data_IF_307390785784
#
_entry.id   IF_307390785784
#
_cell.length_a   1.000
_cell.length_b   1.000
_cell.length_c   1.000
_cell.angle_alpha   90.00
_cell.angle_beta   90.00
_cell.angle_gamma   90.00
#
_symmetry.space_group_name_H-M   'P 1'
#
loop_
_entity.id
_entity.type
_entity.pdbx_description
1 polymer ?
#
# COMPACT_ATOMS: atom_id res chain seq x y z
N UNK A 1 -67.44 -6.47 -19.37
CA UNK A 1 -66.03 -6.68 -18.90
C UNK A 1 -65.29 -5.55 -18.62
N UNK A 2 -64.32 -5.46 -17.31
CA UNK A 2 -64.02 -4.43 -16.95
C UNK A 2 -62.72 -4.45 -17.41
N UNK A 3 -62.54 -2.56 -17.37
CA UNK A 3 -60.84 -2.07 -18.38
C UNK A 3 -59.83 -2.83 -17.28
N UNK A 4 -59.84 -2.89 -15.93
CA UNK A 4 -59.17 -3.01 -15.04
C UNK A 4 -58.77 -4.67 -15.27
N UNK A 5 -59.30 -5.51 -15.42
CA UNK A 5 -58.94 -7.10 -15.73
C UNK A 5 -58.23 -7.24 -17.27
N UNK A 6 -57.88 -6.49 -18.02
CA UNK A 6 -56.87 -6.17 -18.90
C UNK A 6 -55.23 -5.71 -18.85
N UNK A 7 -55.34 -5.23 -17.85
CA UNK A 7 -53.92 -4.97 -17.17
C UNK A 7 -53.10 -5.72 -15.69
N UNK A 8 -53.97 -7.08 -15.69
CA UNK A 8 -53.75 -7.90 -14.56
C UNK A 8 -53.06 -8.83 -15.22
N UNK A 9 -53.46 -9.09 -16.59
CA UNK A 9 -53.40 -10.62 -17.23
C UNK A 9 -51.81 -9.78 -18.26
N UNK A 10 -50.97 -9.17 -18.17
CA UNK A 10 -50.09 -8.30 -18.88
C UNK A 10 -48.32 -8.24 -18.07
N UNK A 11 -48.45 -8.76 -16.42
CA UNK A 11 -47.55 -8.71 -15.95
C UNK A 11 -46.84 -10.39 -15.48
N UNK A 12 -47.15 -11.20 -16.03
CA UNK A 12 -46.46 -12.43 -15.17
C UNK A 12 -45.13 -12.82 -16.24
N UNK A 13 -44.10 -12.26 -15.74
CA UNK A 13 -43.30 -13.38 -16.47
C UNK A 13 -43.17 -14.93 -16.69
N UNK A 14 -42.82 -15.18 -17.60
CA UNK A 14 -43.10 -17.34 -17.82
C UNK A 14 -42.08 -17.02 -16.59
N UNK A 15 -42.30 -18.17 -15.57
CA UNK A 15 -41.65 -18.40 -14.82
C UNK A 15 -40.52 -19.54 -15.73
N UNK A 16 -39.23 -19.24 -15.56
CA UNK A 16 -38.45 -20.25 -16.22
C UNK A 16 -37.85 -21.37 -15.67
N UNK A 17 -38.24 -22.29 -16.52
CA UNK A 17 -37.94 -23.47 -15.95
C UNK A 17 -36.94 -24.37 -16.74
N UNK A 18 -36.56 -23.98 -17.37
CA UNK A 18 -35.31 -24.69 -18.12
C UNK A 18 -34.28 -23.64 -18.68
N UNK A 19 -33.07 -23.56 -19.09
CA UNK A 19 -32.32 -23.02 -19.44
C UNK A 19 -32.31 -22.25 -20.88
N UNK A 20 -32.72 -23.35 -21.62
CA UNK A 20 -33.64 -22.41 -22.94
C UNK A 20 -34.94 -20.91 -23.05
N UNK A 21 -34.94 -21.12 -22.29
CA UNK A 21 -36.21 -20.24 -22.30
C UNK A 21 -35.85 -19.13 -21.56
N UNK A 22 -34.03 -18.26 -21.66
CA UNK A 22 -33.76 -17.08 -21.37
C UNK A 22 -33.71 -16.95 -22.67
N UNK A 23 -34.29 -15.50 -22.78
CA UNK A 23 -34.22 -14.54 -24.57
C UNK A 23 -32.75 -14.20 -24.35
N UNK A 24 -32.28 -14.38 -25.71
CA UNK A 24 -31.12 -13.71 -25.63
C UNK A 24 -30.78 -12.81 -26.43
N UNK A 25 -32.17 -11.87 -26.46
CA UNK A 25 -32.56 -10.55 -26.62
C UNK A 25 -31.29 -9.41 -26.05
N UNK A 26 -30.24 -8.68 -26.87
CA UNK A 26 -29.64 -7.57 -25.70
C UNK A 26 -30.69 -6.45 -25.22
N UNK A 27 -30.54 -6.66 -24.04
CA UNK A 27 -31.24 -5.14 -23.30
C UNK A 27 -31.01 -3.66 -23.78
N UNK A 28 -32.18 -3.28 -24.27
CA UNK A 28 -32.56 -2.24 -24.79
C UNK A 28 -31.94 -0.84 -24.25
N UNK A 29 -30.70 -0.41 -25.17
CA UNK A 29 -30.16 0.95 -24.31
C UNK A 29 -30.68 2.14 -24.01
N UNK A 30 -31.59 2.12 -25.03
CA UNK A 30 -31.83 3.50 -25.42
C UNK A 30 -33.39 4.48 -24.94
N UNK A 31 -33.90 3.53 -23.94
CA UNK A 31 -34.81 3.72 -22.95
C UNK A 31 -34.53 4.75 -21.74
N UNK A 32 -35.02 5.69 -21.36
CA UNK A 32 -34.64 6.16 -20.56
C UNK A 32 -34.73 5.69 -19.18
N UNK A 33 -33.91 5.84 -18.06
CA UNK A 33 -33.89 4.77 -16.48
C UNK A 33 -34.90 5.55 -16.26
N UNK A 34 -35.87 4.77 -16.24
CA UNK A 34 -37.05 4.61 -15.18
C UNK A 34 -36.55 4.50 -14.28
N UNK A 35 -36.32 5.36 -13.03
CA UNK A 35 -36.27 4.69 -11.38
C UNK A 35 -36.07 2.51 -11.62
N UNK A 36 -34.70 2.53 -11.36
CA UNK A 36 -34.53 0.82 -11.17
C UNK A 36 -34.29 1.15 -10.10
N UNK A 37 -35.24 0.70 -8.94
CA UNK A 37 -34.48 0.66 -7.29
C UNK A 37 -33.21 0.51 -7.15
N UNK A 38 -32.41 1.36 -6.28
CA UNK A 38 -30.67 0.97 -6.09
C UNK A 38 -30.88 -0.13 -5.61
N UNK A 39 -29.60 -1.06 -5.09
CA UNK A 39 -29.40 -2.06 -4.37
C UNK A 39 -29.32 -1.77 -2.64
N UNK A 40 -29.69 -0.25 -2.07
CA UNK A 40 -29.69 0.40 -1.36
C UNK A 40 -31.43 -0.44 -1.05
N UNK A 41 -31.87 0.27 -1.64
CA UNK A 41 -33.63 0.19 -1.49
C UNK A 41 -34.01 -1.33 -1.40
N UNK A 42 -33.33 -2.31 -2.73
CA UNK A 42 -33.89 -3.69 -2.58
C UNK A 42 -33.56 -4.28 -1.39
N UNK A 43 -32.25 -3.87 -0.83
CA UNK A 43 -31.62 -4.58 0.55
C UNK A 43 -32.87 -4.02 1.67
N UNK A 44 -33.08 -3.10 1.60
CA UNK A 44 -33.80 -2.29 2.69
C UNK A 44 -34.99 -3.06 2.97
N UNK A 45 -35.95 -3.38 1.48
CA UNK A 45 -37.03 -3.97 1.27
C UNK A 45 -37.03 -5.06 1.52
N UNK A 46 -35.92 -5.93 1.91
CA UNK A 46 -35.80 -7.24 1.90
C UNK A 46 -35.97 -7.58 3.49
N UNK A 47 -34.81 -6.53 3.87
CA UNK A 47 -34.88 -6.85 5.73
C UNK A 47 -36.38 -6.47 6.09
N UNK A 48 -37.23 -5.67 5.62
CA UNK A 48 -38.16 -5.11 6.11
C UNK A 48 -39.77 -6.26 5.80
N UNK A 49 -39.47 -7.12 4.67
CA UNK A 49 -40.11 -8.59 4.71
C UNK A 49 -39.84 -9.66 5.65
N UNK A 50 -38.54 -9.92 6.02
CA UNK A 50 -37.87 -10.70 6.68
C UNK A 50 -38.69 -10.46 8.57
N UNK A 51 -38.13 -9.34 8.31
CA UNK A 51 -38.69 -8.44 9.58
C UNK A 51 -40.26 -8.71 10.14
N UNK A 52 -41.68 -8.59 8.83
CA UNK A 52 -42.84 -9.04 8.32
C UNK A 52 -43.26 -10.13 8.78
N UNK A 53 -42.57 -11.04 8.39
CA UNK A 53 -42.87 -12.34 7.94
C UNK A 53 -42.29 -13.30 9.48
N UNK A 54 -41.65 -13.02 10.49
CA UNK A 54 -41.54 -13.15 11.48
C UNK A 54 -42.91 -12.67 12.65
N UNK A 55 -43.93 -12.42 12.02
CA UNK A 55 -45.32 -11.76 13.01
C UNK A 55 -46.62 -12.61 13.06
N UNK A 56 -46.61 -13.73 11.14
CA UNK A 56 -48.02 -13.86 11.01
C UNK A 56 -47.45 -15.83 11.14
N UNK A 57 -47.48 -16.82 11.98
CA UNK A 57 -47.15 -17.82 11.57
C UNK A 57 -47.17 -18.75 13.32
N UNK A 58 -48.13 -18.29 13.93
CA UNK A 58 -48.34 -19.54 14.71
C UNK A 58 -47.53 -19.82 15.97
N UNK A 59 -48.41 -19.15 17.15
CA UNK A 59 -47.76 -19.35 18.40
C UNK A 59 -48.09 -20.86 18.71
N UNK A 60 -47.15 -21.99 19.42
CA UNK A 60 -47.10 -22.64 20.09
C UNK A 60 -45.79 -22.42 21.23
N UNK A 61 -46.58 -22.50 22.87
CA UNK A 61 -45.01 -22.03 23.27
C UNK A 61 -44.10 -23.39 23.33
N UNK A 62 -42.98 -22.86 23.55
CA UNK A 62 -41.90 -23.43 24.47
C UNK A 62 -40.48 -22.35 24.28
N UNK A 63 -40.03 -21.55 24.92
CA UNK A 63 -39.25 -20.80 25.96
C UNK A 63 -38.39 -20.43 24.86
N UNK A 64 -37.70 -18.92 24.54
CA UNK A 64 -36.72 -17.66 23.96
C UNK A 64 -35.69 -18.93 22.85
N UNK A 65 -35.92 -17.80 21.48
CA UNK A 65 -34.71 -18.74 21.02
C UNK A 65 -33.32 -17.73 21.12
N UNK A 66 -32.52 -18.39 21.70
CA UNK A 66 -31.34 -18.08 21.42
C UNK A 66 -30.77 -18.28 21.00
N UNK A 67 -29.64 -17.37 20.25
CA UNK A 67 -29.09 -17.10 19.10
C UNK A 67 -28.14 -18.39 19.21
N UNK A 68 -28.21 -18.34 17.95
CA UNK A 68 -27.45 -20.01 17.12
C UNK A 68 -25.87 -19.45 17.68
N UNK A 69 -25.50 -20.28 18.26
CA UNK A 69 -23.75 -20.31 18.52
C UNK A 69 -23.13 -21.02 17.92
N UNK A 70 -22.32 -20.85 16.97
CA UNK A 70 -21.95 -22.21 16.26
C UNK A 70 -20.74 -22.73 16.85
N UNK A 71 -21.38 -23.54 17.35
CA UNK A 71 -20.71 -24.75 18.21
C UNK A 71 -19.62 -25.47 17.84
N UNK A 72 -19.20 -25.51 16.71
CA UNK A 72 -18.43 -26.64 16.06
C UNK A 72 -17.54 -26.06 14.65
N UNK A 73 -17.12 -24.77 15.23
CA UNK A 73 -15.72 -24.48 14.46
C UNK A 73 -14.48 -23.90 14.84
N UNK A 74 -13.87 -24.94 15.49
CA UNK A 74 -12.25 -24.90 15.70
C UNK A 74 -11.03 -24.70 15.00
N UNK A 75 -11.12 -23.02 15.09
CA UNK A 75 -10.00 -22.51 14.37
C UNK A 75 -8.44 -22.78 15.31
N UNK A 76 -7.91 -24.34 14.43
CA UNK A 76 -6.93 -24.84 14.46
C UNK A 76 -5.71 -23.82 14.25
N UNK A 77 -4.71 -23.42 14.76
CA UNK A 77 -3.50 -23.02 14.10
C UNK A 77 -2.94 -24.12 14.38
N UNK A 78 -1.73 -24.08 13.11
CA UNK A 78 -0.80 -25.19 13.32
C UNK A 78 0.41 -24.22 13.97
N UNK A 79 1.51 -24.75 14.13
CA UNK A 79 2.46 -24.39 15.27
C UNK A 79 3.41 -24.73 13.98
N UNK A 80 4.78 -23.57 14.36
CA UNK A 80 5.87 -24.32 13.14
C UNK A 80 6.77 -25.92 13.44
N UNK A 81 5.81 -26.59 14.59
CA UNK A 81 6.67 -27.89 15.03
C UNK A 81 5.68 -29.18 14.27
N UNK A 82 5.15 -28.71 13.99
CA UNK A 82 3.28 -29.35 13.35
C UNK A 82 2.73 -29.73 14.29
N UNK A 83 2.17 -29.43 15.38
CA UNK A 83 1.13 -29.63 16.59
C UNK A 83 0.06 -28.52 16.44
N UNK A 84 -1.44 -29.36 16.68
CA UNK A 84 -2.12 -28.35 16.95
C UNK A 84 -2.69 -28.02 18.78
N UNK A 85 -2.94 -26.75 18.69
CA UNK A 85 -2.70 -26.66 19.75
C UNK A 85 -4.48 -25.36 19.75
N UNK A 86 -5.13 -26.15 20.57
CA UNK A 86 -6.56 -25.37 21.32
C UNK A 86 -6.76 -24.48 21.89
N UNK A 87 -6.97 -22.95 21.79
CA UNK A 87 -7.71 -22.19 22.82
C UNK A 87 -8.69 -22.12 23.29
N UNK A 88 -8.56 -22.81 24.79
CA UNK A 88 -9.58 -23.01 25.99
C UNK A 88 -8.95 -22.27 26.63
N UNK A 89 -9.16 -20.64 26.72
CA UNK A 89 -9.52 -20.05 28.14
C UNK A 89 -9.50 -18.34 27.40
N UNK A 90 -10.45 -17.16 28.44
CA UNK A 90 -10.80 -16.24 27.99
C UNK A 90 -10.05 -15.13 28.30
N UNK A 91 -9.03 -14.76 27.55
CA UNK A 91 -8.66 -13.27 27.89
C UNK A 91 -8.02 -12.71 26.58
N UNK A 92 -8.22 -12.78 24.95
CA UNK A 92 -8.22 -12.12 24.02
C UNK A 92 -9.36 -10.93 24.00
N UNK A 93 -9.32 -9.91 24.18
CA UNK A 93 -10.38 -8.71 23.42
C UNK A 93 -9.49 -8.43 22.37
N UNK A 94 -10.28 -8.94 21.35
CA UNK A 94 -10.16 -8.34 19.88
C UNK A 94 -10.16 -6.53 19.86
N UNK A 95 -9.14 -6.13 20.21
CA UNK A 95 -8.85 -4.86 19.68
C UNK A 95 -8.67 -4.26 18.60
N UNK A 96 -10.08 -4.07 17.57
CA UNK A 96 -9.51 -3.47 16.10
C UNK A 96 -9.07 -2.23 16.19
N UNK A 97 -7.90 -2.06 16.24
CA UNK A 97 -7.15 -0.59 15.76
C UNK A 97 -6.80 -0.98 14.65
N UNK A 98 -6.75 0.25 14.06
CA UNK A 98 -6.14 -0.09 12.46
C UNK A 98 -4.72 -0.17 12.87
N UNK A 99 -3.97 -0.77 11.67
CA UNK A 99 -2.83 -1.30 11.92
C UNK A 99 -1.51 -0.06 11.85
N UNK A 100 -1.47 0.53 13.03
CA UNK A 100 0.10 1.17 12.99
C UNK A 100 1.02 0.80 13.07
N UNK A 101 1.55 0.58 12.22
CA UNK A 101 2.73 -0.22 12.05
C UNK A 101 3.54 -0.44 12.81
N UNK A 102 3.85 -1.65 13.51
CA UNK A 102 4.47 -2.00 14.64
C UNK A 102 4.33 -4.01 14.63
N UNK A 103 3.97 -4.63 13.19
CA UNK A 103 4.41 -5.93 13.70
C UNK A 103 5.66 -5.78 13.33
N UNK A 104 6.84 -6.77 13.84
CA UNK A 104 7.92 -7.28 13.54
C UNK A 104 8.06 -7.93 11.94
N UNK A 105 8.71 -7.01 11.24
CA UNK A 105 8.27 -7.99 9.67
C UNK A 105 9.21 -9.26 10.10
N UNK A 106 8.53 -10.41 9.67
CA UNK A 106 8.84 -11.35 9.57
C UNK A 106 10.26 -11.58 8.37
N UNK A 107 10.25 -10.62 7.63
CA UNK A 107 10.92 -10.45 6.51
C UNK A 107 11.89 -9.73 5.69
N UNK A 108 12.98 -9.19 7.02
CA UNK A 108 13.36 -7.52 6.60
C UNK A 108 13.71 -7.64 5.59
N UNK A 109 14.90 -8.83 4.88
CA UNK A 109 15.01 -8.68 3.68
C UNK A 109 13.86 -8.57 2.00
N UNK A 110 12.75 -8.79 2.61
CA UNK A 110 11.81 -8.55 1.43
C UNK A 110 11.68 -7.22 1.57
N UNK A 111 11.24 -6.35 2.69
CA UNK A 111 10.79 -4.51 2.66
C UNK A 111 12.08 -3.94 2.10
N UNK A 112 13.32 -4.78 2.06
CA UNK A 112 14.83 -3.83 1.83
C UNK A 112 14.87 -3.94 0.21
N UNK A 113 14.23 -5.57 -0.37
CA UNK A 113 14.10 -5.52 -2.00
C UNK A 113 13.07 -5.00 -2.29
N UNK A 114 11.46 -4.83 -1.92
CA UNK A 114 10.58 -4.21 -2.14
C UNK A 114 11.23 -2.19 -2.21
N UNK A 115 11.71 -1.63 -1.66
CA UNK A 115 12.20 -0.51 -1.41
C UNK A 115 12.99 0.03 -2.44
N UNK A 116 14.35 -1.36 -2.43
CA UNK A 116 15.04 -0.97 -3.65
C UNK A 116 14.56 -1.26 -5.02
N UNK A 117 13.20 -1.98 -5.22
CA UNK A 117 12.62 -2.02 -6.39
C UNK A 117 12.03 -0.53 -6.62
N UNK A 118 11.43 0.16 -5.83
CA UNK A 118 10.61 1.42 -6.17
C UNK A 118 12.01 2.17 -6.22
N UNK A 119 13.26 2.31 -5.39
CA UNK A 119 14.25 3.45 -5.70
C UNK A 119 15.05 2.97 -6.95
N UNK A 120 15.21 1.47 -7.40
CA UNK A 120 15.01 1.40 -8.91
C UNK A 120 14.75 1.74 -10.04
N UNK A 121 12.60 2.23 -9.76
CA UNK A 121 11.84 2.18 -10.93
C UNK A 121 12.02 4.04 -10.74
N UNK A 122 12.62 4.64 -9.65
CA UNK A 122 12.74 6.45 -9.62
C UNK A 122 14.19 6.60 -10.53
N UNK A 123 15.43 5.46 -9.64
CA UNK A 123 16.50 5.71 -10.74
C UNK A 123 16.23 5.88 -12.43
N UNK A 124 15.35 4.60 -12.80
CA UNK A 124 14.62 4.82 -14.04
C UNK A 124 14.32 5.86 -14.50
N UNK A 125 13.56 6.33 -13.83
CA UNK A 125 12.84 7.07 -14.54
C UNK A 125 13.53 8.14 -14.81
N UNK A 126 14.89 8.97 -13.64
CA UNK A 126 15.44 9.71 -13.35
C UNK A 126 16.59 9.78 -14.99
N UNK A 127 17.37 8.64 -15.04
CA UNK A 127 17.75 8.41 -16.20
C UNK A 127 16.96 8.29 -17.65
N UNK A 128 15.77 7.80 -17.38
CA UNK A 128 15.03 8.44 -18.79
C UNK A 128 14.72 10.10 -19.35
N UNK A 129 14.33 10.48 -18.30
CA UNK A 129 14.11 11.89 -17.83
C UNK A 129 15.57 12.64 -18.24
N UNK A 130 16.52 12.36 -17.33
CA UNK A 130 17.56 13.07 -18.26
C UNK A 130 18.52 13.00 -19.45
N UNK A 131 18.55 11.77 -19.63
CA UNK A 131 18.76 11.34 -21.24
C UNK A 131 17.54 11.68 -22.29
N UNK A 132 16.29 12.22 -21.66
CA UNK A 132 15.64 12.31 -23.07
C UNK A 132 15.37 14.33 -22.40
N UNK A 133 16.23 14.57 -21.60
CA UNK A 133 16.19 16.06 -21.52
C UNK A 133 17.88 16.14 -22.28
N UNK A 134 18.71 15.21 -22.56
CA UNK A 134 19.61 16.02 -22.90
C UNK A 134 19.92 15.13 -23.98
N UNK A 135 20.12 14.09 -24.18
CA UNK A 135 20.66 13.13 -25.47
C UNK A 135 20.14 13.54 -26.70
N UNK A 136 20.67 13.08 -28.14
CA UNK A 136 20.57 13.51 -29.18
C UNK A 136 19.54 11.96 -29.95
N UNK A 137 19.90 11.11 -29.51
CA UNK A 137 19.27 9.66 -29.55
C UNK A 137 19.36 8.69 -28.40
N UNK A 138 18.12 8.47 -28.08
CA UNK A 138 17.54 7.32 -26.49
C UNK A 138 17.54 6.07 -27.31
N UNK A 139 18.52 5.38 -26.70
CA UNK A 139 18.79 3.82 -26.65
C UNK A 139 18.37 3.37 -25.63
N UNK A 140 17.28 2.87 -24.96
CA UNK A 140 16.66 2.53 -23.97
C UNK A 140 17.37 1.06 -23.80
N UNK A 141 18.10 0.11 -24.57
CA UNK A 141 17.65 -1.41 -23.98
C UNK A 141 18.91 -0.95 -23.31
N UNK A 142 20.85 -0.26 -23.67
CA UNK A 142 21.46 -0.48 -22.50
C UNK A 142 21.03 0.17 -21.40
N UNK A 143 19.49 0.99 -21.05
CA UNK A 143 19.70 2.03 -19.99
C UNK A 143 19.08 0.83 -18.83
N UNK A 144 17.98 0.17 -19.95
CA UNK A 144 17.31 -1.14 -19.26
C UNK A 144 17.85 -2.08 -18.49
N UNK A 145 19.06 -2.71 -18.76
CA UNK A 145 19.86 -3.47 -18.56
C UNK A 145 20.52 -2.87 -17.27
N UNK A 146 21.31 -1.76 -17.57
CA UNK A 146 22.23 -1.45 -16.50
C UNK A 146 21.62 -0.40 -15.36
N UNK A 147 20.44 -0.30 -15.73
CA UNK A 147 19.27 -0.26 -14.16
C UNK A 147 19.13 -1.18 -13.65
N UNK A 148 18.48 -2.23 -14.74
CA UNK A 148 17.87 -3.40 -13.82
C UNK A 148 19.31 -4.86 -13.22
N UNK A 149 20.61 -4.59 -13.86
CA UNK A 149 21.80 -5.58 -13.27
C UNK A 149 22.92 -4.39 -12.29
N UNK A 150 23.00 -3.12 -12.88
CA UNK A 150 23.36 -2.79 -11.85
C UNK A 150 22.70 -1.99 -10.77
N UNK A 151 22.16 -0.81 -10.82
CA UNK A 151 21.44 -0.33 -10.42
C UNK A 151 20.83 -1.03 -9.06
N UNK A 152 19.51 -2.16 -9.40
CA UNK A 152 18.85 -2.81 -8.70
C UNK A 152 19.69 -2.98 -7.29
N UNK A 153 20.87 -4.20 -7.62
CA UNK A 153 21.73 -4.52 -6.25
C UNK A 153 22.13 -3.88 -5.93
N UNK A 154 22.99 -2.61 -6.55
CA UNK A 154 23.78 -1.80 -5.65
C UNK A 154 22.93 -0.85 -4.94
N UNK A 155 21.47 -0.47 -5.32
CA UNK A 155 20.65 -0.67 -4.29
C UNK A 155 20.51 -1.39 -2.77
N UNK A 156 19.89 -2.30 -3.62
CA UNK A 156 19.73 -3.41 -2.63
C UNK A 156 20.84 -3.58 -1.70
N UNK A 157 22.13 -3.73 -2.09
CA UNK A 157 23.23 -3.72 -1.25
C UNK A 157 23.26 -2.19 -0.21
N UNK A 158 22.88 -1.67 -0.78
CA UNK A 158 23.29 0.33 -0.01
C UNK A 158 22.11 0.06 0.82
N UNK A 159 20.82 -0.40 1.01
CA UNK A 159 19.52 -0.43 1.86
C UNK A 159 19.89 -1.24 2.69
N UNK A 160 20.36 -2.72 2.37
CA UNK A 160 21.07 -3.68 3.87
C UNK A 160 21.85 -3.61 4.07
N UNK A 161 23.15 -2.82 3.58
CA UNK A 161 24.09 -2.73 4.32
C UNK A 161 23.64 -1.33 5.14
N UNK A 162 23.21 -0.07 5.01
CA UNK A 162 23.10 0.63 6.18
C UNK A 162 21.45 -0.04 7.05
N UNK A 163 20.54 -0.88 6.82
CA UNK A 163 20.15 -1.30 7.79
C UNK A 163 20.66 -2.28 8.45
N UNK A 164 21.24 -2.87 8.04
CA UNK A 164 22.29 -3.78 8.84
C UNK A 164 23.34 -3.22 9.18
N UNK A 165 24.31 -2.43 8.77
CA UNK A 165 25.21 -2.33 9.65
C UNK A 165 25.07 -0.93 10.42
N UNK A 166 24.01 -0.07 10.15
CA UNK A 166 23.69 0.38 11.57
C UNK A 166 23.13 0.62 12.07
N UNK A 167 22.48 -0.71 12.23
CA UNK A 167 21.65 -1.09 13.21
C UNK A 167 21.21 -2.89 12.70
N UNK A 168 21.63 -3.83 13.32
CA UNK A 168 21.28 -5.39 13.56
C UNK A 168 19.75 -5.07 14.02
N UNK A 169 18.75 -5.53 13.32
CA UNK A 169 17.59 -5.52 13.68
C UNK A 169 17.46 -6.77 14.89
N UNK A 170 18.44 -7.76 14.93
CA UNK A 170 18.70 -8.55 16.16
C UNK A 170 18.85 -7.71 17.77
N UNK A 171 19.29 -6.54 17.50
CA UNK A 171 20.05 -5.67 18.52
C UNK A 171 18.53 -5.08 19.00
N UNK A 172 17.87 -5.04 18.23
CA UNK A 172 16.46 -4.07 18.57
C UNK A 172 15.57 -5.22 19.14
N UNK A 173 15.01 -6.39 18.82
CA UNK A 173 14.55 -7.02 19.37
C UNK A 173 14.65 -7.49 20.43
N UNK A 174 16.33 -7.98 21.12
CA UNK A 174 16.86 -7.84 22.27
C UNK A 174 16.65 -7.27 23.49
N UNK A 175 15.22 -7.67 24.02
CA UNK A 175 15.35 -6.79 25.40
C UNK A 175 16.13 -6.76 26.66
N UNK A 176 17.68 -6.84 26.37
CA UNK A 176 18.61 -6.83 27.87
C UNK A 176 19.81 -5.72 27.09
N UNK A 177 19.29 -5.13 26.42
CA UNK A 177 20.02 -3.71 26.42
C UNK A 177 19.68 -2.45 26.73
N UNK A 178 20.37 -1.47 27.52
CA UNK A 178 20.05 -0.37 28.07
C UNK A 178 18.99 0.71 27.69
N UNK A 179 17.89 1.60 27.50
CA UNK A 179 16.77 2.24 26.45
C UNK A 179 17.89 3.29 26.37
N UNK A 180 19.19 4.02 27.12
CA UNK A 180 20.21 4.88 26.63
C UNK A 180 20.25 5.14 25.50
N UNK A 181 21.29 3.61 25.68
CA UNK A 181 22.35 2.88 24.27
C UNK A 181 21.10 2.37 23.05
N UNK A 182 20.24 2.23 23.29
CA UNK A 182 19.14 2.52 21.79
C UNK A 182 18.79 3.61 21.22
N UNK A 183 18.48 4.43 22.34
CA UNK A 183 18.28 5.97 21.95
C UNK A 183 19.16 6.91 21.38
N UNK A 184 20.72 6.17 22.07
CA UNK A 184 21.90 6.80 21.25
C UNK A 184 22.43 6.55 20.32
N UNK A 185 21.88 5.05 19.50
CA UNK A 185 22.18 4.44 18.56
C UNK A 185 21.42 4.86 17.01
N UNK A 186 19.76 5.07 17.51
CA UNK A 186 19.06 5.87 16.69
C UNK A 186 19.19 7.48 16.12
N UNK A 187 19.74 7.97 17.33
CA UNK A 187 19.91 9.60 16.90
C UNK A 187 20.80 9.71 16.56
N UNK A 188 22.04 8.59 16.77
CA UNK A 188 23.45 8.39 15.58
C UNK A 188 23.22 8.23 14.00
N UNK A 189 22.00 7.06 14.10
CA UNK A 189 21.52 6.67 12.70
C UNK A 189 20.75 7.95 11.68
N UNK A 190 20.48 8.79 13.11
CA UNK A 190 19.17 9.78 12.07
C UNK A 190 20.49 11.06 11.53
N UNK A 191 21.46 11.47 12.42
CA UNK A 191 22.33 12.26 12.15
C UNK A 191 22.97 11.86 11.23
N UNK A 192 23.75 10.52 10.52
CA UNK A 192 24.06 10.06 9.53
C UNK A 192 23.04 10.31 8.46
N UNK A 193 21.98 10.25 8.35
CA UNK A 193 20.97 10.45 7.20
C UNK A 193 21.08 11.58 7.35
N UNK A 194 20.63 12.37 8.10
CA UNK A 194 20.76 13.76 7.84
C UNK A 194 21.91 14.09 7.19
N UNK A 195 22.76 14.06 7.52
CA UNK A 195 24.28 14.65 6.82
C UNK A 195 24.52 14.08 5.04
N UNK A 196 24.37 12.24 5.07
CA UNK A 196 23.97 11.84 3.69
C UNK A 196 23.19 12.74 3.15
N UNK A 197 21.70 12.78 3.34
CA UNK A 197 20.59 14.00 2.60
C UNK A 197 21.18 15.26 2.54
N UNK A 198 21.93 16.33 3.19
CA UNK A 198 22.47 17.30 3.27
C UNK A 198 23.45 17.39 1.92
N UNK A 199 24.25 16.61 2.50
CA UNK A 199 25.87 16.04 1.59
C UNK A 199 25.03 16.22 0.00
N UNK A 200 24.59 14.80 -0.43
CA UNK A 200 23.89 14.54 -1.18
C UNK A 200 23.25 15.70 -2.18
N UNK A 201 22.30 16.30 -1.62
CA UNK A 201 21.44 17.68 -1.78
C UNK A 201 22.01 18.53 -2.52
N UNK A 202 23.00 19.05 -1.66
CA UNK A 202 23.75 20.10 -2.07
C UNK A 202 24.91 19.56 -3.04
N UNK A 203 24.87 18.11 -3.35
CA UNK A 203 26.02 18.11 -4.41
C UNK A 203 24.87 18.24 -5.64
N UNK A 204 23.67 17.59 -5.35
CA UNK A 204 23.04 17.57 -6.91
C UNK A 204 22.58 19.14 -7.39
N UNK A 205 22.40 19.95 -6.75
CA UNK A 205 22.37 21.37 -7.00
C UNK A 205 23.75 21.84 -7.43
N UNK A 206 24.60 21.90 -6.63
CA UNK A 206 26.10 22.06 -7.34
C UNK A 206 26.75 21.47 -8.82
N UNK A 207 26.11 20.01 -9.27
CA UNK A 207 25.82 19.28 -9.51
C UNK A 207 25.39 20.26 -11.05
N UNK A 208 23.79 20.27 -11.02
CA UNK A 208 22.85 21.04 -12.15
C UNK A 208 23.18 22.21 -11.99
N UNK A 209 24.16 22.87 -11.75
CA UNK A 209 24.29 24.24 -11.55
C UNK A 209 25.90 24.29 -12.55
N UNK A 210 26.91 23.60 -11.89
CA UNK A 210 28.21 24.24 -12.10
C UNK A 210 29.00 23.12 -12.89
N UNK A 211 28.45 22.13 -13.21
CA UNK A 211 28.81 20.77 -14.06
C UNK A 211 28.35 20.82 -15.45
N UNK A 212 29.04 20.59 -16.42
CA UNK A 212 28.70 20.33 -17.88
C UNK A 212 27.55 19.51 -18.07
N UNK A 213 26.82 19.60 -19.43
CA UNK A 213 25.73 18.61 -19.12
C UNK A 213 26.10 17.09 -19.18
N UNK A 214 27.28 16.62 -19.75
CA UNK A 214 27.62 15.41 -19.49
C UNK A 214 27.55 14.91 -18.31
N UNK A 215 27.90 15.29 -17.38
CA UNK A 215 28.08 14.90 -16.07
C UNK A 215 26.89 14.95 -15.19
N UNK A 216 25.92 16.06 -15.63
CA UNK A 216 24.57 15.89 -15.38
C UNK A 216 23.54 14.87 -15.81
N UNK A 217 23.51 14.43 -17.12
CA UNK A 217 23.27 13.01 -17.66
C UNK A 217 23.71 11.81 -17.01
N UNK A 218 24.51 11.86 -16.60
CA UNK A 218 25.37 10.24 -16.21
C UNK A 218 25.17 10.32 -14.58
N UNK A 219 25.18 11.71 -13.54
CA UNK A 219 25.25 11.55 -12.53
C UNK A 219 24.13 11.88 -11.48
N UNK A 220 23.15 12.75 -12.15
CA UNK A 220 21.98 13.01 -11.41
C UNK A 220 21.22 12.30 -11.09
N UNK A 221 20.69 11.11 -12.12
CA UNK A 221 19.93 10.11 -11.78
C UNK A 221 20.28 9.36 -10.77
N UNK A 222 21.94 8.79 -10.34
CA UNK A 222 22.20 8.51 -9.20
C UNK A 222 22.45 9.35 -8.14
N UNK A 223 22.86 10.80 -8.08
CA UNK A 223 22.79 11.58 -6.42
C UNK A 223 21.25 11.60 -6.18
N UNK A 224 20.12 11.78 -7.20
CA UNK A 224 18.80 12.12 -6.73
C UNK A 224 18.06 11.03 -6.22
N UNK A 225 18.31 9.49 -6.36
CA UNK A 225 18.23 9.01 -5.60
C UNK A 225 18.57 8.26 -4.21
N UNK A 226 19.65 8.38 -4.36
CA UNK A 226 20.49 8.16 -2.99
C UNK A 226 20.17 9.38 -2.01
N UNK A 227 19.67 10.70 -2.29
CA UNK A 227 19.25 11.37 -2.25
C UNK A 227 17.67 11.53 -1.24
N UNK A 228 16.85 10.95 -2.53
CA UNK A 228 15.43 10.87 -2.30
C UNK A 228 15.65 9.22 -0.88
N UNK A 229 16.16 8.34 -1.18
CA UNK A 229 16.48 7.22 -0.44
C UNK A 229 16.55 7.85 1.33
N UNK A 230 17.87 8.83 1.40
CA UNK A 230 18.34 9.50 2.71
C UNK A 230 17.11 10.06 3.47
N UNK A 231 16.68 10.95 2.54
CA UNK A 231 15.15 11.71 2.84
C UNK A 231 14.12 10.86 3.05
N UNK A 232 13.63 10.04 2.57
CA UNK A 232 12.77 8.64 2.86
C UNK A 232 12.79 8.17 4.40
N UNK A 233 13.84 7.84 4.66
CA UNK A 233 14.55 6.93 5.74
C UNK A 233 14.30 7.93 6.62
N UNK A 234 14.81 9.40 6.59
CA UNK A 234 14.57 10.31 7.66
C UNK A 234 12.61 10.55 8.01
N UNK A 235 12.16 10.31 8.65
CA UNK A 235 10.63 10.32 8.98
C UNK A 235 10.48 12.06 9.28
N UNK A 236 9.21 12.17 9.17
CA UNK A 236 8.75 13.86 8.72
C UNK A 236 9.89 14.78 9.17
N UNK A 237 10.02 14.53 9.95
CA UNK A 237 10.93 15.98 11.23
C UNK A 237 12.29 16.06 10.74
N UNK A 238 12.97 15.00 10.32
CA UNK A 238 14.21 14.43 9.75
C UNK A 238 14.37 14.99 7.81
N UNK A 239 13.19 14.74 7.42
CA UNK A 239 12.96 14.93 6.02
C UNK A 239 13.37 15.93 5.68
N UNK A 240 12.69 17.11 6.59
CA UNK A 240 12.63 18.87 6.43
C UNK A 240 13.96 19.25 7.30
N UNK A 241 14.58 18.48 7.95
CA UNK A 241 16.05 18.66 8.37
C UNK A 241 16.89 18.43 7.13
N UNK A 242 16.49 17.28 5.93
CA UNK A 242 17.52 16.93 5.05
C UNK A 242 17.13 18.29 4.11
N UNK A 243 16.17 18.98 3.72
CA UNK A 243 16.15 19.60 2.90
C UNK A 243 16.82 20.83 2.85
N UNK A 244 16.59 21.41 4.26
CA UNK A 244 17.44 22.66 4.76
C UNK A 244 18.39 22.81 4.07
N UNK A 245 19.78 21.96 4.02
CA UNK A 245 20.97 22.49 3.86
C UNK A 245 20.76 22.81 2.26
N UNK A 246 20.70 21.72 1.46
CA UNK A 246 20.17 22.14 -0.08
C UNK A 246 19.42 23.67 0.21
N UNK A 247 18.48 23.26 0.76
CA UNK A 247 17.65 24.84 0.20
C UNK A 247 18.72 26.07 0.58
N UNK A 248 19.48 26.15 1.49
CA UNK A 248 20.26 27.41 1.86
C UNK A 248 21.39 27.26 1.03
N UNK A 249 22.02 26.18 0.91
CA UNK A 249 22.74 25.70 -0.02
C UNK A 249 22.36 26.57 -1.90
N UNK A 250 21.23 26.64 -2.02
CA UNK A 250 20.79 27.08 -3.33
C UNK A 250 20.17 28.45 -3.23
N UNK A 251 20.12 28.91 -1.82
CA UNK A 251 19.76 30.23 -1.84
C UNK A 251 20.96 31.43 -1.73
N UNK A 252 22.10 30.73 -0.84
CA UNK A 252 23.27 31.46 -0.82
C UNK A 252 24.12 31.58 -1.88
N UNK A 253 23.97 30.39 -2.88
CA UNK A 253 24.88 30.18 -4.17
C UNK A 253 24.17 31.24 -5.31
N UNK A 254 22.75 32.24 -5.21
CA UNK A 254 21.94 32.82 -5.64
C UNK A 254 21.14 31.81 -6.79
N UNK A 255 20.72 30.51 -6.47
CA UNK A 255 20.31 29.62 -7.56
C UNK A 255 19.35 29.91 -7.94
N UNK A 256 18.14 31.06 -8.56
CA UNK A 256 16.86 31.57 -7.86
C UNK A 256 15.91 30.68 -8.87
N UNK A 257 14.55 30.56 -7.80
CA UNK A 257 13.63 30.33 -8.89
C UNK A 257 12.99 31.51 -9.55
N UNK A 258 13.48 31.94 -10.74
CA UNK A 258 13.15 32.59 -11.64
C UNK A 258 12.82 32.04 -12.79
#
# INVERSE_FOLDING_TARGET
MNRKQRRVKGSGSPAIASAEDIPLSRPDTTRPKTQTKTLFEIAAERQAELTGQSSEGRAGAISQPTPIKPENIVQVKIGDDGQIIQPDDPSFAFSSELPVANTPNETPWLDALLLAASLSAIHFTLEVLTVHQYAQDLEFSPIFWRTLLVAFPTLTVIVSLFRGLLLPDSIMTTNTISPRVRLGVLTLRQIVYVLVANVAGCYLIALTNDKGYYAVMKDAPSIGTIWVWAVLELGLLGALAGVIGPGIYAWWNGYGIF
#
